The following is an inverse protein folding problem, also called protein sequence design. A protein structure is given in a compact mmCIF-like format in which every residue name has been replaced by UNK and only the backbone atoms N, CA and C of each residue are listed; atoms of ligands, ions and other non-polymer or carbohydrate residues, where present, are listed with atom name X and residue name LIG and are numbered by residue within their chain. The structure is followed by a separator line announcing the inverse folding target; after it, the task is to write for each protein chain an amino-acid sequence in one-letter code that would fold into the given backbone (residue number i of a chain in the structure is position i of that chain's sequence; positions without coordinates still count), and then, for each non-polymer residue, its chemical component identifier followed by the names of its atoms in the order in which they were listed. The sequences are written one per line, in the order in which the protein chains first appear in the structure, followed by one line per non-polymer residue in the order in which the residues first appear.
data_IF_321475088668
#
_entry.id   IF_321475088668
#
_cell.length_a   1.000
_cell.length_b   1.000
_cell.length_c   1.000
_cell.angle_alpha   90.00
_cell.angle_beta   90.00
_cell.angle_gamma   90.00
#
_symmetry.space_group_name_H-M   'P 1'
#
loop_
_entity.id
_entity.type
_entity.pdbx_description
1 polymer ?
#
# COMPACT_ATOMS: atom_id res chain seq x y z
N UNK A 1 -3.00 -2.58 -22.72
CA UNK A 1 -3.80 -3.34 -22.00
C UNK A 1 -3.25 -4.54 -21.31
N UNK A 2 -2.53 -5.21 -21.36
CA UNK A 2 -2.30 -6.55 -20.45
C UNK A 2 -1.67 -5.75 -19.69
N UNK A 3 -1.08 -4.43 -19.10
CA UNK A 3 -0.65 -3.87 -17.82
C UNK A 3 -1.69 -3.91 -17.26
N UNK A 4 -3.13 -3.79 -17.24
CA UNK A 4 -4.40 -3.15 -16.69
C UNK A 4 -4.85 -4.66 -16.39
N UNK A 5 -4.88 -5.19 -17.49
CA UNK A 5 -5.68 -6.40 -17.13
C UNK A 5 -5.27 -7.34 -16.08
N UNK A 6 -4.16 -7.86 -15.82
CA UNK A 6 -3.51 -8.82 -14.92
C UNK A 6 -4.17 -8.43 -13.60
N UNK A 7 -3.60 -6.47 -13.55
CA UNK A 7 -4.07 -5.72 -11.61
C UNK A 7 -5.75 -6.07 -11.55
N UNK A 8 -6.47 -6.15 -12.81
CA UNK A 8 -7.53 -6.36 -12.71
C UNK A 8 -8.49 -7.07 -11.98
N UNK A 9 -7.81 -8.43 -12.69
CA UNK A 9 -8.12 -9.75 -12.19
C UNK A 9 -7.58 -10.08 -10.80
N UNK A 10 -6.62 -9.35 -10.67
CA UNK A 10 -5.69 -9.47 -9.17
C UNK A 10 -6.43 -9.07 -8.08
N UNK A 11 -7.11 -7.70 -8.28
CA UNK A 11 -8.24 -7.03 -7.79
C UNK A 11 -9.47 -7.75 -7.38
N UNK A 12 -9.57 -8.49 -8.32
CA UNK A 12 -11.14 -9.12 -8.29
C UNK A 12 -11.11 -10.58 -7.44
N UNK A 13 -9.72 -11.06 -7.66
CA UNK A 13 -9.36 -12.21 -6.59
C UNK A 13 -9.62 -11.74 -5.41
N UNK A 14 -8.97 -10.32 -5.03
CA UNK A 14 -8.66 -10.46 -3.52
C UNK A 14 -10.15 -9.84 -2.89
N UNK A 15 -10.90 -9.27 -3.34
CA UNK A 15 -11.93 -8.78 -3.04
C UNK A 15 -13.04 -9.91 -2.98
N UNK A 16 -13.41 -11.01 -4.30
CA UNK A 16 -14.27 -12.73 -4.18
C UNK A 16 -13.57 -13.18 -3.53
N UNK A 17 -12.17 -13.47 -2.82
CA UNK A 17 -11.44 -14.44 -2.02
C UNK A 17 -11.85 -14.52 -0.86
N UNK A 18 -12.37 -13.45 -0.41
CA UNK A 18 -11.84 -13.09 1.13
C UNK A 18 -10.26 -12.78 1.50
N UNK A 19 -10.02 -12.54 0.46
CA UNK A 19 -8.13 -12.62 1.24
C UNK A 19 -7.74 -11.38 1.85
N UNK A 20 -8.58 -10.07 0.75
CA UNK A 20 -8.31 -8.99 1.56
C UNK A 20 -9.00 -8.90 3.23
N UNK A 21 -10.09 -9.40 3.30
CA UNK A 21 -10.52 -8.96 3.97
C UNK A 21 -9.24 -10.61 5.60
N UNK A 22 -9.59 -11.51 5.28
CA UNK A 22 -8.46 -12.14 5.95
C UNK A 22 -7.37 -11.39 6.06
N UNK A 23 -6.46 -11.13 5.49
CA UNK A 23 -5.23 -10.38 5.86
C UNK A 23 -5.30 -9.03 6.48
N UNK A 24 -6.45 -8.04 6.15
CA UNK A 24 -6.89 -7.14 6.91
C UNK A 24 -7.07 -7.50 8.79
N UNK A 25 -8.17 -8.47 9.05
CA UNK A 25 -7.94 -9.15 10.25
C UNK A 25 -6.64 -9.02 11.17
N UNK A 26 -5.43 -10.16 9.81
CA UNK A 26 -4.36 -10.57 10.65
C UNK A 26 -3.41 -9.48 10.93
N UNK A 27 -3.51 -8.20 10.42
CA UNK A 27 -2.92 -7.20 10.03
C UNK A 27 -3.31 -6.86 11.79
N UNK A 28 -4.88 -6.36 11.88
CA UNK A 28 -4.94 -5.87 12.78
C UNK A 28 -5.15 -6.18 13.97
N UNK A 29 -4.86 -7.48 14.24
CA UNK A 29 -4.97 -8.07 15.46
C UNK A 29 -3.18 -8.91 15.94
N UNK A 30 -2.51 -8.13 14.98
CA UNK A 30 -0.88 -8.11 15.80
C UNK A 30 -0.72 -7.47 16.69
N UNK A 31 -0.22 -8.10 17.92
CA UNK A 31 0.01 -7.78 19.12
C UNK A 31 0.35 -6.32 19.21
N UNK A 32 1.56 -5.79 18.60
CA UNK A 32 2.10 -4.37 18.45
C UNK A 32 1.98 -3.38 17.85
N UNK A 33 0.45 -3.68 17.20
CA UNK A 33 -0.16 -2.87 16.42
C UNK A 33 -1.56 -2.66 17.16
N UNK A 34 -2.07 -3.78 18.01
CA UNK A 34 -3.31 -2.96 18.89
C UNK A 34 -2.99 -1.84 19.55
N UNK A 35 -4.04 -1.00 19.52
CA UNK A 35 -3.82 0.27 20.41
C UNK A 35 -3.31 1.47 19.85
N UNK A 36 -2.50 1.05 18.83
CA UNK A 36 -1.77 1.89 18.35
C UNK A 36 -2.12 2.47 16.59
N UNK A 37 -3.10 3.25 16.53
CA UNK A 37 -3.52 3.62 15.39
C UNK A 37 -2.16 3.94 14.29
N UNK A 38 -1.43 4.84 14.54
CA UNK A 38 -0.18 5.56 13.93
C UNK A 38 0.91 4.31 13.00
N UNK A 39 1.23 3.31 14.21
CA UNK A 39 1.95 1.60 13.60
C UNK A 39 1.28 1.00 12.90
N UNK A 40 -0.28 1.24 12.82
CA UNK A 40 -0.97 0.45 11.85
C UNK A 40 -1.09 1.22 10.54
N UNK A 41 -1.35 2.85 10.12
CA UNK A 41 -0.68 3.46 9.27
C UNK A 41 0.37 3.10 8.70
N UNK A 42 1.31 3.32 9.36
CA UNK A 42 2.73 3.01 9.16
C UNK A 42 3.42 1.58 8.65
N UNK A 43 2.80 0.69 8.98
CA UNK A 43 2.81 -0.86 8.37
C UNK A 43 2.16 -0.69 7.33
N UNK A 44 0.95 -0.11 6.82
CA UNK A 44 0.26 -0.27 5.43
C UNK A 44 1.04 0.67 4.77
N UNK A 45 1.73 1.57 4.82
CA UNK A 45 2.31 2.34 3.95
C UNK A 45 3.92 1.51 3.92
N UNK A 46 4.29 1.17 5.04
CA UNK A 46 5.77 0.32 4.61
C UNK A 46 5.49 -0.90 3.48
N UNK A 47 4.31 -1.57 4.14
CA UNK A 47 4.17 -2.95 3.37
C UNK A 47 4.10 -2.48 1.88
N UNK A 48 3.00 -1.21 1.60
CA UNK A 48 3.06 -1.08 0.53
C UNK A 48 4.02 -0.39 -0.79
N UNK A 49 4.89 0.34 0.03
CA UNK A 49 6.23 0.46 -0.30
C UNK A 49 7.26 -0.59 -0.56
N UNK A 50 7.39 -1.76 0.46
CA UNK A 50 7.92 -3.29 -0.14
C UNK A 50 7.02 -4.12 -1.41
N UNK A 51 6.05 -3.98 -1.39
CA UNK A 51 5.30 -4.59 -2.23
C UNK A 51 5.53 -3.81 -3.38
N UNK A 52 5.67 -2.50 -3.83
CA UNK A 52 6.05 -1.57 -5.21
C UNK A 52 7.10 -1.84 -5.19
N UNK A 53 8.31 -2.57 -4.52
CA UNK A 53 9.62 -2.63 -5.04
C UNK A 53 9.59 -4.05 -6.17
N UNK A 54 8.88 -5.21 -5.88
CA UNK A 54 8.60 -6.50 -6.14
C UNK A 54 7.83 -6.66 -7.47
N UNK A 55 6.27 -5.67 -6.98
CA UNK A 55 5.02 -5.65 -7.75
C UNK A 55 4.72 -4.02 -8.93
N UNK A 56 4.49 -4.53 -10.08
CA UNK A 56 4.36 -3.51 -10.85
C UNK A 56 2.87 -2.60 -9.96
N UNK A 57 3.40 -1.02 -10.05
CA UNK A 57 2.37 -0.24 -9.22
C UNK A 57 1.03 -0.01 -9.46
N UNK A 58 0.57 -0.49 -10.79
CA UNK A 58 -0.95 -0.80 -10.33
C UNK A 58 -1.51 -1.76 -9.70
N UNK A 59 -0.77 -3.05 -10.36
CA UNK A 59 -0.65 -4.14 -9.41
C UNK A 59 -1.03 -3.70 -7.96
N UNK A 60 0.39 -3.16 -7.40
CA UNK A 60 0.13 -2.90 -5.84
C UNK A 60 -0.85 -2.35 -4.92
N UNK A 61 -1.54 -1.03 -5.99
CA UNK A 61 -2.47 -0.21 -5.56
C UNK A 61 -3.77 -1.38 -5.76
N UNK A 62 -3.75 -2.03 -6.78
CA UNK A 62 -5.42 -2.64 -6.64
C UNK A 62 -5.27 -4.06 -5.69
N UNK A 63 -4.16 -4.06 -4.99
CA UNK A 63 -3.99 -5.23 -4.27
C UNK A 63 -4.03 -4.22 -2.93
N UNK A 64 -3.39 -3.58 -2.63
CA UNK A 64 -3.33 -2.71 -1.40
C UNK A 64 -4.82 -2.22 -0.93
N UNK A 65 -5.59 -1.73 -1.84
CA UNK A 65 -6.93 -0.73 -1.62
C UNK A 65 -7.76 -1.45 -1.37
N UNK A 66 -8.35 -2.98 -1.45
CA UNK A 66 -8.91 -4.06 -1.21
C UNK A 66 -8.97 -3.68 0.21
N UNK A 67 -7.47 -4.13 0.81
CA UNK A 67 -7.00 -4.68 1.58
C UNK A 67 -7.10 -3.24 3.05
N UNK A 68 -7.07 -2.41 2.29
CA UNK A 68 -6.77 -0.80 3.07
C UNK A 68 -8.54 -1.05 3.31
N UNK A 69 -9.44 -0.53 2.33
CA UNK A 69 -10.78 -0.75 2.62
C UNK A 69 -11.74 -1.35 3.39
N UNK A 70 -10.99 -2.87 3.47
CA UNK A 70 -11.48 -3.65 4.70
C UNK A 70 -10.71 -3.30 6.19
N UNK A 71 -9.66 -3.03 6.18
CA UNK A 71 -9.50 -2.38 7.15
C UNK A 71 -10.42 -1.29 7.79
N UNK A 72 -10.75 -0.24 6.89
CA UNK A 72 -11.41 0.94 7.41
C UNK A 72 -12.90 0.50 7.43
N UNK A 73 -13.81 -0.36 6.71
CA UNK A 73 -14.58 -0.99 7.28
C UNK A 73 -14.80 -1.61 8.86
N UNK A 74 -13.60 -2.48 9.16
CA UNK A 74 -13.79 -3.08 9.67
C UNK A 74 -13.64 -1.89 11.50
N UNK A 75 -12.84 -1.33 10.80
CA UNK A 75 -12.73 0.12 12.16
C UNK A 75 -13.63 0.93 12.28
N UNK A 76 -15.32 0.86 10.95
CA UNK A 76 -16.09 1.78 11.67
C UNK A 76 -15.78 2.95 10.55
N UNK A 77 -15.30 2.81 9.71
CA UNK A 77 -15.08 3.91 8.87
C UNK A 77 -15.96 4.12 7.78
N UNK A 78 -16.64 5.13 7.03
CA UNK A 78 -17.69 4.80 5.69
C UNK A 78 -16.72 6.09 5.06
N UNK A 79 -17.51 5.13 3.52
CA UNK A 79 -16.83 6.01 2.22
C UNK A 79 -17.02 7.56 2.54
N UNK A 80 -15.56 8.26 2.35
CA UNK A 80 -15.61 9.57 2.43
C UNK A 80 -15.34 10.60 3.61
N UNK A 81 -15.33 9.34 4.43
CA UNK A 81 -14.16 9.65 5.50
C UNK A 81 -12.76 10.08 5.38
N UNK A 82 -12.66 11.59 5.80
CA UNK A 82 -10.98 11.84 5.77
C UNK A 82 -10.14 10.96 5.91
N UNK A 83 -10.05 9.97 6.86
CA UNK A 83 -9.10 9.21 7.53
C UNK A 83 -9.29 8.30 5.50
N UNK A 84 -10.50 7.71 5.26
CA UNK A 84 -10.25 6.65 4.18
C UNK A 84 -9.72 7.88 2.86
N UNK A 85 -9.95 8.59 2.72
CA UNK A 85 -9.45 9.48 1.58
C UNK A 85 -7.62 9.76 1.78
N UNK A 86 -7.25 10.20 2.99
CA UNK A 86 -5.67 10.47 3.52
C UNK A 86 -4.93 9.00 3.19
N UNK A 87 -5.75 7.95 3.53
CA UNK A 87 -5.08 6.80 3.01
C UNK A 87 -4.75 6.61 1.79
N UNK A 88 -5.96 6.60 0.95
CA UNK A 88 -6.10 6.24 -0.31
C UNK A 88 -4.97 7.34 -0.99
N UNK A 89 -4.91 7.99 -0.82
CA UNK A 89 -4.51 8.92 -1.67
C UNK A 89 -2.63 9.23 -1.56
N UNK A 90 -2.64 8.62 0.19
CA UNK A 90 -0.64 8.54 0.64
C UNK A 90 -0.23 7.12 -0.12
N UNK A 91 -1.01 6.13 -0.54
CA UNK A 91 -0.97 5.02 -1.17
C UNK A 91 -0.65 5.48 -2.66
N UNK A 92 -1.63 5.91 -3.31
CA UNK A 92 -1.11 6.43 -4.87
C UNK A 92 0.04 7.32 -4.69
N UNK A 93 0.20 8.55 -3.90
CA UNK A 93 1.72 9.08 -3.82
C UNK A 93 2.84 7.72 -3.37
N UNK A 94 2.78 7.26 -2.66
CA UNK A 94 3.94 6.41 -2.08
C UNK A 94 4.86 5.37 -3.66
N UNK A 95 3.33 5.25 -4.41
CA UNK A 95 3.29 4.85 -5.93
C UNK A 95 4.29 5.32 -7.01
N UNK A 96 3.88 6.21 -7.26
CA UNK A 96 4.58 7.42 -8.08
C UNK A 96 6.20 7.53 -7.83
N UNK A 97 5.99 8.30 -6.47
CA UNK A 97 7.68 8.25 -6.24
C UNK A 97 8.57 7.29 -6.54
N UNK A 98 7.84 5.91 -6.14
CA UNK A 98 9.06 4.67 -6.24
C UNK A 98 9.19 4.36 -7.85
N UNK A 99 8.03 4.42 -8.57
CA UNK A 99 7.86 3.72 -9.96
C UNK A 99 8.98 4.33 -10.98
N UNK A 100 9.57 5.54 -11.21
CA UNK A 100 10.50 6.12 -11.81
C UNK A 100 12.21 5.47 -10.89
N UNK A 101 11.81 5.33 -9.95
CA UNK A 101 13.61 4.59 -9.00
C UNK A 101 13.83 3.28 -9.17
N UNK A 102 12.67 2.51 -9.52
CA UNK A 102 12.99 1.01 -9.68
C UNK A 102 13.64 1.02 -10.95
N UNK A 103 14.69 -0.01 -11.08
CA UNK A 103 15.06 -0.07 -12.42
C UNK A 103 14.71 -1.12 -13.18
N UNK A 104 14.64 -2.06 -12.99
CA UNK A 104 12.95 -3.11 -13.77
C UNK A 104 11.89 -2.38 -13.99
N UNK A 105 11.39 -1.11 -13.33
CA UNK A 105 9.96 -0.70 -13.97
C UNK A 105 9.84 0.15 -15.17
N UNK A 106 8.60 -0.01 -15.57
CA UNK A 106 8.58 0.85 -16.77
C UNK A 106 8.76 1.98 -16.82
N UNK A 107 8.26 2.98 -16.05
CA UNK A 107 8.71 4.39 -16.01
C UNK A 107 10.36 4.79 -15.79
N UNK A 108 11.23 3.97 -14.98
CA UNK A 108 12.39 3.71 -14.91
C UNK A 108 13.33 3.27 -16.27
N UNK A 109 12.81 2.38 -16.49
CA UNK A 109 13.38 2.16 -18.06
C UNK A 109 13.56 2.99 -19.00
N UNK A 110 12.29 3.75 -19.13
CA UNK A 110 11.93 4.67 -20.16
C UNK A 110 13.03 5.98 -20.10
N UNK A 111 12.94 6.53 -18.44
CA UNK A 111 13.78 7.28 -18.04
C UNK A 111 15.00 7.47 -18.68
N UNK A 112 15.60 5.97 -18.53
CA UNK A 112 17.28 5.23 -18.24
C UNK A 112 17.20 5.43 -20.12
N UNK A 113 16.76 5.29 -20.93
CA UNK A 113 16.64 5.32 -22.14
C UNK A 113 16.82 6.60 -22.84
N UNK A 114 15.27 7.59 -22.33
CA UNK A 114 15.76 9.17 -22.83
C UNK A 114 16.94 9.99 -22.17
N UNK A 115 17.30 9.54 -20.79
CA UNK A 115 18.65 9.90 -20.10
C UNK A 115 20.08 9.68 -20.96
N UNK A 116 19.81 7.90 -21.51
CA UNK A 116 21.31 7.73 -22.09
C UNK A 116 21.33 8.76 -23.93
N UNK A 117 20.29 8.74 -24.34
CA UNK A 117 19.73 9.13 -25.65
C UNK A 117 20.81 11.02 -25.24
N UNK A 118 20.03 11.20 -24.55
CA UNK A 118 20.55 12.91 -24.09
C UNK A 118 21.78 13.05 -23.95
N UNK A 119 22.33 11.96 -22.98
CA UNK A 119 23.75 12.38 -22.90
C UNK A 119 24.68 11.48 -23.78
N UNK A 120 24.08 10.83 -25.30
CA UNK A 120 25.10 10.89 -26.04
C UNK A 120 25.94 9.18 -25.79
N UNK A 121 24.54 8.16 -25.19
CA UNK A 121 24.95 6.83 -24.88
C UNK A 121 25.67 6.61 -23.55
N UNK A 122 26.07 7.55 -22.44
CA UNK A 122 26.61 7.66 -21.56
C UNK A 122 25.97 6.35 -20.56
N UNK A 123 26.19 5.33 -19.86
CA UNK A 123 25.08 4.44 -18.90
C UNK A 123 24.85 5.50 -17.90
N UNK A 124 23.40 5.32 -17.29
CA UNK A 124 22.92 6.02 -16.60
C UNK A 124 23.39 5.34 -15.52
N UNK A 125 23.65 5.51 -14.16
CA UNK A 125 24.23 4.70 -12.92
C UNK A 125 22.93 4.27 -12.42
N UNK A 126 22.83 2.92 -12.22
CA UNK A 126 21.89 2.25 -11.53
C UNK A 126 21.99 2.51 -10.12
N UNK A 127 22.92 2.39 -9.46
CA UNK A 127 23.01 2.38 -7.84
C UNK A 127 22.67 4.00 -7.30
N UNK A 128 23.23 4.57 -7.69
CA UNK A 128 22.95 6.04 -7.29
C UNK A 128 21.11 6.39 -7.52
N UNK A 129 20.13 6.23 -8.84
CA UNK A 129 19.08 5.82 -9.20
C UNK A 129 18.31 5.48 -7.76
N UNK A 130 18.39 4.23 -7.84
CA UNK A 130 18.08 3.05 -6.59
C UNK A 130 18.14 4.03 -5.58
N UNK A 131 18.91 4.37 -4.96
CA UNK A 131 19.41 4.63 -3.80
C UNK A 131 18.55 6.06 -3.70
N UNK A 132 18.57 6.95 -4.62
CA UNK A 132 17.95 8.05 -4.12
C UNK A 132 16.16 7.88 -4.23
N UNK A 133 15.95 7.29 -4.95
CA UNK A 133 14.44 6.65 -4.32
C UNK A 133 13.96 5.50 -3.14
N UNK A 134 15.06 5.05 -2.70
CA UNK A 134 14.62 4.69 -1.19
C UNK A 134 14.63 5.80 -0.11
N UNK A 135 15.93 6.50 -0.90
CA UNK A 135 15.64 7.75 0.06
C UNK A 135 14.02 8.69 0.22
N UNK A 136 14.19 8.79 -1.53
CA UNK A 136 12.50 9.20 -1.29
C UNK A 136 11.31 8.76 -1.07
N UNK A 137 11.69 7.32 -0.96
CA UNK A 137 10.24 6.58 -0.38
C UNK A 137 10.31 6.99 1.10
N UNK A 138 11.67 6.93 1.65
CA UNK A 138 11.18 6.51 3.18
C UNK A 138 10.95 8.34 3.62
N UNK A 139 11.62 9.63 3.01
CA UNK A 139 10.86 10.60 3.11
C UNK A 139 9.64 10.74 2.82
N UNK A 140 8.93 10.41 2.08
CA UNK A 140 7.80 10.38 1.67
C UNK A 140 6.66 9.37 2.46
N UNK A 141 7.43 8.46 3.18
CA UNK A 141 6.19 7.78 4.25
C UNK A 141 6.67 8.91 5.79
N UNK A 142 7.71 9.30 6.22
CA UNK A 142 7.76 10.48 7.22
C UNK A 142 6.60 11.61 6.81
N UNK A 143 7.42 12.29 5.69
CA UNK A 143 6.06 13.08 5.32
C UNK A 143 4.43 13.25 5.34
N UNK A 144 4.45 12.04 5.24
CA UNK A 144 3.32 11.53 5.04
C UNK A 144 2.29 11.32 6.44
N UNK A 145 3.05 10.86 7.34
CA UNK A 145 2.86 10.53 8.89
C UNK A 145 2.50 11.39 9.42
N UNK A 146 3.64 12.90 9.31
CA UNK A 146 3.31 14.19 9.65
C UNK A 146 2.54 14.50 9.24
N UNK A 147 2.13 14.88 7.90
CA UNK A 147 0.56 15.38 6.88
C UNK A 147 -0.11 15.37 7.65
N UNK A 148 -0.55 13.83 7.78
CA UNK A 148 -1.73 13.47 8.23
C UNK A 148 -1.96 13.29 9.64
N UNK A 149 -1.07 13.56 10.83
CA UNK A 149 -1.11 13.59 11.93
C UNK A 149 -1.14 15.16 12.51
N UNK A 150 -0.54 15.68 11.88
CA UNK A 150 -0.47 17.14 12.17
C UNK A 150 -1.01 18.55 11.43
N UNK A 151 -0.92 17.80 10.27
CA UNK A 151 -1.54 19.07 9.73
C UNK A 151 -3.44 18.87 8.82
N UNK A 152 -3.75 17.54 8.39
CA UNK A 152 -4.57 17.02 8.07
C UNK A 152 -5.52 16.84 9.42
N UNK A 153 -4.92 16.33 10.43
CA UNK A 153 -4.94 16.07 11.67
C UNK A 153 -6.69 14.86 11.44
N UNK A 154 -5.88 13.80 11.13
CA UNK A 154 -7.03 12.56 10.85
C UNK A 154 -7.39 11.99 12.19
N UNK A 155 -9.05 12.09 12.21
CA UNK A 155 -9.15 10.83 13.59
C UNK A 155 -8.79 9.53 12.71
N UNK A 156 -8.23 9.05 13.75
CA UNK A 156 -7.60 7.72 14.16
C UNK A 156 -8.66 6.75 15.17
N UNK A 157 -9.18 7.78 16.05
CA UNK A 157 -9.80 7.02 17.38
C UNK A 157 -10.91 6.16 17.14
N UNK A 158 -11.40 5.78 15.84
CA UNK A 158 -12.38 4.54 15.47
C UNK A 158 -11.12 3.18 15.44
N UNK A 159 -9.87 3.50 15.08
CA UNK A 159 -9.02 2.37 15.07
C UNK A 159 -8.20 1.86 16.34
N UNK A 160 -8.24 2.81 17.08
CA UNK A 160 -7.53 2.44 18.67
C UNK A 160 -8.48 1.85 19.46
N UNK A 161 -10.03 2.50 19.19
CA UNK A 161 -11.07 1.14 20.35
C UNK A 161 -11.97 0.64 19.33
N UNK A 162 -11.15 -0.54 19.09
CA UNK A 162 -11.61 -1.98 17.93
C UNK A 162 -12.66 -2.58 19.31
N UNK A 163 -13.93 -2.79 18.40
CA UNK A 163 -14.93 -3.45 19.05
C UNK A 163 -14.53 -5.09 19.67
N UNK A 164 -14.68 -5.36 20.85
CA UNK A 164 -14.52 -6.48 21.57
C UNK A 164 -14.67 -7.72 20.42
N UNK A 165 -15.99 -7.61 19.62
CA UNK A 165 -16.13 -8.69 18.88
C UNK A 165 -15.62 -8.99 17.58
N UNK A 166 -14.61 -7.98 17.57
CA UNK A 166 -13.51 -8.08 16.13
C UNK A 166 -12.46 -9.32 16.56
N UNK A 167 -12.41 -9.14 17.72
CA UNK A 167 -11.07 -10.10 18.06
C UNK A 167 -11.87 -11.99 18.03
N UNK A 168 -13.01 -11.76 18.17
CA UNK A 168 -13.62 -13.53 17.94
C UNK A 168 -13.50 -13.69 16.66
N UNK A 169 -14.13 -12.70 16.12
CA UNK A 169 -14.20 -12.58 14.62
C UNK A 169 -13.13 -13.28 13.68
N UNK A 170 -11.89 -12.17 14.30
CA UNK A 170 -10.44 -12.28 13.59
C UNK A 170 -10.29 -13.82 13.82
N UNK A 171 -10.25 -14.34 15.06
CA UNK A 171 -10.09 -15.99 15.17
C UNK A 171 -11.01 -17.13 14.39
N UNK A 172 -11.84 -16.98 13.73
CA UNK A 172 -13.22 -17.63 13.26
C UNK A 172 -12.88 -17.20 11.51
N UNK A 173 -11.93 -16.47 11.10
CA UNK A 173 -11.87 -16.20 9.64
C UNK A 173 -11.10 -17.33 9.14
N UNK A 174 -11.52 -18.07 8.42
CA UNK A 174 -10.76 -18.89 7.48
C UNK A 174 -10.55 -18.57 6.72
N UNK A 175 -9.06 -18.55 5.53
CA UNK A 175 -8.93 -18.57 4.06
C UNK A 175 -10.51 -20.07 3.81
N UNK A 176 -11.22 -18.96 2.61
CA UNK A 176 -11.78 -19.86 2.19
C UNK A 176 -10.78 -21.00 0.93
N UNK A 177 -11.69 -22.39 0.70
CA UNK A 177 -11.24 -22.87 -0.17
C UNK A 177 -10.33 -22.91 -1.04
N UNK A 178 -11.06 -21.83 -1.89
CA UNK A 178 -10.66 -21.10 -2.77
C UNK A 178 -9.63 -20.38 -2.90
N UNK A 179 -9.07 -19.49 -1.73
CA UNK A 179 -8.05 -18.94 -1.60
C UNK A 179 -6.67 -19.54 -0.66
N UNK A 180 -6.95 -20.92 -0.44
CA UNK A 180 -6.10 -22.22 -0.49
C UNK A 180 -5.19 -22.45 -1.48
N UNK A 181 -6.03 -22.81 -2.62
CA UNK A 181 -5.35 -23.65 -3.70
C UNK A 181 -5.58 -22.72 -5.34
N UNK A 182 -5.84 -21.32 -5.17
CA UNK A 182 -5.47 -20.39 -6.20
C UNK A 182 -3.78 -19.58 -6.64
#
# INVERSE_FOLDING_TARGET
FFQMLFPMILFAFMTTSGFAEWLAYKMLTMKFLVGHPWRIITMIFLVTSILHFFVHTWATIFLMWPIFIKIAEVAGYQKGDKFVGYIMCTIVMLQTIMASSIPWGFYAVTLQSLMADALNGYPVPFIPILTLGIIGQILTVVIALFYGKFIIRVDVSKLEKMPDDFYVKAETIKLSSQAKFG
#
